data_IF_457205736390
#
_entry.id   IF_457205736390
#
_cell.length_a   1.000
_cell.length_b   1.000
_cell.length_c   1.000
_cell.angle_alpha   90.00
_cell.angle_beta   90.00
_cell.angle_gamma   90.00
#
_symmetry.space_group_name_H-M   'P 1'
#
loop_
_entity.id
_entity.type
_entity.pdbx_description
1 polymer ?
#
# COMPACT_ATOMS: atom_id res chain seq x y z
N UNK A 1 -8.69 20.68 26.85
CA UNK A 1 -8.82 20.18 25.65
C UNK A 1 -8.07 18.67 25.80
N UNK A 2 -8.79 17.57 26.29
CA UNK A 2 -7.81 16.37 26.05
C UNK A 2 -6.95 16.96 24.91
N UNK A 3 -5.46 16.12 24.80
CA UNK A 3 -4.60 16.07 23.87
C UNK A 3 -5.41 14.29 23.14
N UNK A 4 -5.52 14.65 21.96
CA UNK A 4 -6.74 13.45 21.17
C UNK A 4 -5.22 13.17 20.93
N UNK A 5 -5.28 11.73 21.74
CA UNK A 5 -3.93 10.32 20.97
C UNK A 5 -3.66 10.23 19.61
N UNK A 6 -2.30 9.89 19.65
CA UNK A 6 -2.80 9.37 18.24
C UNK A 6 -3.32 8.15 17.81
N UNK A 7 -2.70 7.37 18.91
CA UNK A 7 -3.19 5.76 18.75
C UNK A 7 -3.74 5.08 19.83
N UNK A 8 -4.13 3.51 20.16
CA UNK A 8 -4.15 3.06 21.15
C UNK A 8 -3.32 1.78 21.91
N UNK A 9 -2.33 2.01 21.60
CA UNK A 9 -1.04 1.77 21.59
C UNK A 9 -0.52 1.43 23.16
N UNK A 10 -0.24 0.05 23.63
CA UNK A 10 0.78 0.32 24.89
C UNK A 10 2.33 1.42 24.44
N UNK A 11 3.00 1.50 25.80
CA UNK A 11 4.00 1.64 25.73
C UNK A 11 5.73 0.93 25.11
N UNK A 12 5.42 -0.38 25.30
CA UNK A 12 6.11 -1.37 25.12
C UNK A 12 5.98 -1.68 23.42
N UNK A 13 4.50 -2.02 22.65
CA UNK A 13 4.19 -2.27 21.53
C UNK A 13 4.78 -1.09 20.89
N UNK A 14 4.16 0.76 21.30
CA UNK A 14 4.74 1.70 20.37
C UNK A 14 6.34 1.94 20.55
N UNK A 15 6.81 1.38 21.48
CA UNK A 15 8.93 1.19 21.49
C UNK A 15 9.30 0.44 20.04
N UNK A 16 8.21 -0.98 20.24
CA UNK A 16 8.31 -1.45 19.48
C UNK A 16 8.21 -1.30 17.98
N UNK A 17 7.24 -0.97 17.55
CA UNK A 17 6.53 -0.28 16.16
C UNK A 17 7.25 0.94 15.90
N UNK A 18 7.48 1.50 16.55
CA UNK A 18 8.66 2.75 16.44
C UNK A 18 10.12 2.85 15.58
N UNK A 19 10.54 1.03 15.67
CA UNK A 19 11.93 0.69 15.46
C UNK A 19 11.22 0.88 13.29
N UNK A 20 12.46 1.29 12.91
CA UNK A 20 12.64 2.01 11.53
C UNK A 20 12.47 0.85 10.28
N UNK A 21 12.83 -0.27 11.23
CA UNK A 21 13.06 -1.58 9.96
C UNK A 21 12.44 -2.79 11.37
N UNK A 22 11.10 -3.11 10.15
CA UNK A 22 10.04 -3.99 10.80
C UNK A 22 10.98 -5.59 9.96
N UNK A 23 11.26 -6.13 10.71
CA UNK A 23 11.75 -7.86 10.48
C UNK A 23 10.67 -8.95 10.77
N UNK A 24 9.38 -8.42 11.69
CA UNK A 24 9.08 -9.34 12.41
C UNK A 24 7.56 -9.55 11.60
N UNK A 25 7.38 -8.97 10.16
CA UNK A 25 6.05 -9.30 9.28
C UNK A 25 6.30 -10.75 8.47
N UNK A 26 5.89 -11.21 8.64
CA UNK A 26 5.94 -12.30 7.95
C UNK A 26 4.52 -13.55 7.34
N UNK A 27 3.81 -14.07 5.92
CA UNK A 27 2.70 -14.21 5.72
C UNK A 27 2.36 -15.14 6.60
N UNK A 28 0.66 -15.65 7.04
CA UNK A 28 0.65 -16.68 7.72
C UNK A 28 0.20 -17.73 6.76
N UNK A 29 0.75 -18.73 7.41
CA UNK A 29 -0.46 -20.72 6.43
C UNK A 29 -1.15 -20.27 5.70
N UNK A 30 -2.61 -19.36 6.18
CA UNK A 30 -3.23 -19.57 5.05
C UNK A 30 -3.31 -18.91 3.65
N UNK A 31 -2.26 -17.09 3.81
CA UNK A 31 -1.89 -16.75 2.63
C UNK A 31 -0.60 -17.35 2.17
N UNK A 32 0.43 -17.98 2.87
CA UNK A 32 1.02 -18.98 1.79
C UNK A 32 0.04 -20.13 0.89
N UNK A 33 -0.81 -20.14 1.41
CA UNK A 33 -1.41 -21.54 0.36
C UNK A 33 -2.30 -20.31 -0.77
N UNK A 34 -2.67 -19.78 -0.34
CA UNK A 34 -3.11 -18.51 -1.62
C UNK A 34 -2.13 -18.53 -2.70
N UNK A 35 -2.09 -18.98 -3.92
CA UNK A 35 -1.36 -19.05 -4.59
C UNK A 35 -0.87 -17.55 -5.60
N UNK A 36 -0.80 -16.88 -4.63
CA UNK A 36 -0.91 -15.37 -5.29
C UNK A 36 0.72 -14.63 -4.83
N UNK A 37 1.44 -13.98 -5.82
CA UNK A 37 2.60 -14.18 -5.31
C UNK A 37 2.88 -12.28 -4.98
N UNK A 38 1.36 -11.90 -5.07
CA UNK A 38 1.98 -10.54 -4.90
C UNK A 38 1.17 -9.56 -4.00
N UNK A 39 0.82 -10.58 -2.79
CA UNK A 39 -0.04 -9.91 -1.77
C UNK A 39 1.23 -9.51 0.09
N UNK A 40 1.07 -8.37 0.16
CA UNK A 40 1.63 -7.84 1.95
C UNK A 40 0.91 -9.28 2.36
N UNK A 41 1.57 -10.00 3.74
CA UNK A 41 1.00 -10.11 5.02
C UNK A 41 0.10 -8.97 5.51
N UNK A 42 -1.64 -9.54 5.54
CA UNK A 42 -2.31 -9.28 6.25
C UNK A 42 -1.74 -8.24 7.72
N UNK A 43 -0.56 -8.74 8.31
CA UNK A 43 -0.22 -8.38 9.47
C UNK A 43 0.60 -6.63 9.29
N UNK A 44 0.96 -6.82 8.06
CA UNK A 44 0.80 -5.51 7.78
C UNK A 44 0.15 -4.09 7.91
N UNK A 45 -0.63 -4.42 7.07
CA UNK A 45 -1.61 -3.42 7.11
C UNK A 45 -2.23 -3.38 8.62
N UNK A 46 -2.24 -4.30 9.27
CA UNK A 46 -3.13 -4.41 10.62
C UNK A 46 -2.13 -3.69 11.65
N UNK A 47 -0.69 -3.73 11.51
CA UNK A 47 0.29 -2.90 12.23
C UNK A 47 0.12 -1.33 12.08
N UNK A 48 -0.19 -1.16 10.69
CA UNK A 48 -0.36 0.30 10.26
C UNK A 48 -1.37 0.41 10.69
N UNK A 49 -2.76 -0.01 10.87
CA UNK A 49 -3.88 0.50 11.34
C UNK A 49 -3.84 1.28 12.31
N UNK A 50 -3.26 0.35 13.34
CA UNK A 50 -2.50 0.18 14.87
C UNK A 50 -2.24 1.77 15.15
N UNK A 51 -0.99 1.76 14.22
CA UNK A 51 -0.37 2.86 14.46
C UNK A 51 -0.54 4.08 13.96
N UNK A 52 -1.69 4.44 13.02
CA UNK A 52 -2.43 5.46 12.67
C UNK A 52 -3.84 5.50 12.65
N UNK A 53 -4.51 4.98 13.82
CA UNK A 53 -6.02 4.80 13.77
C UNK A 53 -6.09 4.91 14.93
N UNK A 54 -6.80 5.99 15.84
CA UNK A 54 -7.16 5.49 17.03
C UNK A 54 -8.86 5.37 17.60
N UNK A 55 -9.52 5.49 17.04
CA UNK A 55 -11.10 5.59 16.89
C UNK A 55 -11.49 3.80 16.02
N UNK A 56 -12.66 3.43 16.96
CA UNK A 56 -12.89 2.11 15.68
C UNK A 56 -13.46 2.54 14.70
N UNK A 57 -14.31 3.94 15.18
CA UNK A 57 -15.07 4.62 13.64
C UNK A 57 -14.24 5.40 12.66
N UNK A 58 -12.50 5.10 12.63
CA UNK A 58 -12.01 5.13 11.16
C UNK A 58 -12.31 4.33 10.26
N UNK A 59 -11.82 5.00 9.27
CA UNK A 59 -12.44 4.69 7.67
C UNK A 59 -10.80 4.58 7.14
N UNK A 60 -10.11 2.89 6.65
CA UNK A 60 -9.34 2.64 6.12
C UNK A 60 -9.57 2.63 4.45
N UNK A 61 -8.36 3.37 3.86
CA UNK A 61 -8.58 3.13 2.52
C UNK A 61 -7.84 2.15 1.71
N UNK A 62 -8.11 1.27 0.83
CA UNK A 62 -6.72 0.72 -0.07
C UNK A 62 -7.46 0.95 -1.39
N UNK A 63 -6.59 2.49 -2.08
CA UNK A 63 -7.07 2.43 -3.81
C UNK A 63 -6.19 1.72 -4.53
N UNK A 64 -5.98 -0.02 -4.49
CA UNK A 64 -5.48 -0.38 -5.27
C UNK A 64 -5.52 -2.36 -4.79
N UNK A 65 -6.91 -2.31 -4.06
CA UNK A 65 -7.13 -3.48 -2.82
C UNK A 65 -6.73 -4.49 -3.32
N UNK A 66 -6.63 -4.93 -4.68
CA UNK A 66 -6.33 -6.63 -5.10
C UNK A 66 -7.18 -6.99 -4.08
N UNK A 67 -6.56 -8.74 -3.73
CA UNK A 67 -6.71 -9.41 -2.80
C UNK A 67 -7.60 -9.49 -1.53
N UNK A 68 -7.53 -8.21 -1.05
CA UNK A 68 -8.26 -7.29 0.09
C UNK A 68 -7.47 -7.41 1.14
N UNK A 69 -6.27 -7.70 1.01
CA UNK A 69 -5.97 -7.74 2.45
C UNK A 69 -5.95 -6.55 3.22
N UNK A 70 -5.63 -5.70 3.31
CA UNK A 70 -5.97 -4.27 3.80
C UNK A 70 -7.38 -3.94 4.35
N UNK A 71 -8.01 -4.66 3.41
CA UNK A 71 -9.89 -4.91 3.85
C UNK A 71 -9.95 -5.66 5.01
N UNK A 72 -9.35 -7.04 4.95
CA UNK A 72 -9.41 -7.96 6.02
C UNK A 72 -8.58 -7.14 7.09
N UNK A 73 -7.88 -6.87 7.16
CA UNK A 73 -7.07 -6.17 8.02
C UNK A 73 -8.23 -4.91 9.17
N UNK A 74 -8.21 -4.87 8.30
CA UNK A 74 -9.17 -3.16 8.85
C UNK A 74 -10.44 -3.98 9.64
N UNK A 75 -11.23 -4.96 8.82
CA UNK A 75 -12.46 -5.78 9.41
C UNK A 75 -12.22 -6.19 10.66
N UNK A 76 -11.52 -7.10 10.99
CA UNK A 76 -10.72 -8.27 11.51
C UNK A 76 -10.31 -7.16 13.49
N UNK A 77 -9.63 -5.97 12.73
CA UNK A 77 -9.79 -4.88 13.33
C UNK A 77 -10.92 -4.10 14.17
N UNK A 78 -12.18 -4.34 13.90
CA UNK A 78 -13.22 -3.69 13.97
C UNK A 78 -13.47 -2.34 13.48
N UNK A 79 -12.47 -2.06 11.97
CA UNK A 79 -12.23 -0.68 11.05
C UNK A 79 -13.62 -0.85 10.31
N UNK A 80 -13.68 0.30 9.81
CA UNK A 80 -14.98 0.66 8.66
C UNK A 80 -13.47 0.22 7.55
N UNK A 81 -13.85 -0.05 6.41
CA UNK A 81 -13.12 0.01 4.70
C UNK A 81 -13.54 0.03 3.76
N UNK A 82 -12.88 0.38 2.39
CA UNK A 82 -13.52 0.87 0.99
C UNK A 82 -11.99 0.75 0.76
N UNK A 83 -12.48 0.01 -0.91
CA UNK A 83 -11.35 -0.77 -1.65
C UNK A 83 -11.77 -0.50 -3.10
N UNK A 84 -10.86 0.12 -3.53
CA UNK A 84 -11.22 0.12 -4.98
C UNK A 84 -9.87 -0.62 -6.20
N UNK A 85 -10.11 -1.81 -6.86
CA UNK A 85 -9.51 -2.42 -7.70
C UNK A 85 -10.49 -2.48 -9.05
N UNK A 86 -9.15 -2.79 -9.79
CA UNK A 86 -9.92 -2.69 -11.19
C UNK A 86 -9.98 -4.11 -12.20
N UNK A 87 -9.10 -4.74 -11.63
CA UNK A 87 -9.00 -6.36 -12.15
C UNK A 87 -10.16 -7.02 -11.64
N UNK A 88 -11.33 -7.84 -12.49
CA UNK A 88 -12.55 -8.17 -11.93
C UNK A 88 -12.05 -9.77 -11.04
N UNK A 89 -10.58 -10.30 -11.29
CA UNK A 89 -10.01 -11.69 -10.68
C UNK A 89 -9.94 -11.13 -9.42
N UNK A 90 -9.21 -10.31 -9.35
CA UNK A 90 -8.84 -9.59 -7.70
C UNK A 90 -9.97 -9.02 -7.12
N UNK A 91 -10.99 -8.57 -7.76
CA UNK A 91 -12.43 -8.39 -6.89
C UNK A 91 -12.82 -9.73 -6.20
N UNK A 92 -13.32 -10.70 -7.19
CA UNK A 92 -13.53 -11.55 -6.51
C UNK A 92 -12.95 -12.65 -5.71
N UNK A 93 -11.86 -12.65 -5.34
CA UNK A 93 -10.96 -12.86 -4.70
C UNK A 93 -11.61 -12.34 -3.67
N UNK A 94 -11.10 -10.41 -3.56
CA UNK A 94 -11.25 -10.48 -2.95
C UNK A 94 -12.79 -9.94 -1.68
N UNK A 95 -13.94 -10.53 -2.44
CA UNK A 95 -15.15 -10.92 -2.20
C UNK A 95 -15.44 -12.27 -1.61
N UNK A 96 -14.92 -13.10 -1.86
CA UNK A 96 -14.79 -14.60 -1.30
C UNK A 96 -14.41 -13.94 0.16
N UNK A 97 -13.20 -13.82 0.27
CA UNK A 97 -12.31 -13.94 1.74
C UNK A 97 -13.17 -12.51 2.46
N UNK A 98 -14.03 -11.69 2.02
CA UNK A 98 -14.64 -10.53 2.94
C UNK A 98 -16.16 -11.42 3.01
N UNK A 99 -16.61 -12.11 2.67
CA UNK A 99 -17.50 -13.14 2.62
C UNK A 99 -17.21 -14.54 3.66
N UNK A 100 -16.11 -14.29 3.89
CA UNK A 100 -15.41 -15.06 4.89
C UNK A 100 -15.17 -14.79 6.35
N UNK A 101 -15.69 -13.40 6.42
CA UNK A 101 -15.10 -12.88 7.54
C UNK A 101 -16.09 -12.99 8.98
N UNK A 102 -16.04 -13.02 9.81
CA UNK A 102 -17.34 -13.22 11.14
C UNK A 102 -18.21 -11.90 11.15
N UNK A 103 -19.33 -12.62 11.31
CA UNK A 103 -20.88 -11.33 11.17
C UNK A 103 -20.72 -10.39 11.99
N UNK A 104 -19.96 -10.28 13.21
CA UNK A 104 -19.74 -9.11 13.57
C UNK A 104 -18.92 -8.26 12.95
N UNK A 105 -17.80 -8.79 12.30
CA UNK A 105 -16.76 -7.68 11.68
C UNK A 105 -17.68 -6.70 10.68
N UNK A 106 -17.12 -5.34 10.91
CA UNK A 106 -17.26 -4.41 9.51
C UNK A 106 -16.99 -4.73 8.36
N UNK A 107 -18.33 -5.09 7.69
CA UNK A 107 -17.92 -5.40 6.31
C UNK A 107 -17.37 -4.14 5.30
N UNK A 108 -16.27 -4.61 4.75
CA UNK A 108 -15.43 -4.05 3.86
C UNK A 108 -16.54 -3.26 2.85
N UNK A 109 -16.57 -2.36 2.27
CA UNK A 109 -17.02 -1.44 0.67
C UNK A 109 -15.71 -1.70 -0.26
N UNK A 110 -16.08 -2.76 -1.09
CA UNK A 110 -15.20 -2.72 -2.43
C UNK A 110 -15.78 -2.49 -3.99
N UNK A 111 -15.26 -1.26 -4.25
CA UNK A 111 -15.37 -0.83 -5.87
C UNK A 111 -14.53 -1.60 -6.80
N UNK A 112 -15.34 -2.26 -7.81
CA UNK A 112 -14.54 -2.71 -9.23
C UNK A 112 -14.44 -1.65 -9.56
N UNK A 113 -13.59 -0.45 -9.66
CA UNK A 113 -13.34 0.47 -10.57
C UNK A 113 -11.70 0.83 -11.12
N UNK A 114 -12.05 2.06 -11.59
CA UNK A 114 -10.38 2.35 -11.75
C UNK A 114 -9.72 3.48 -10.44
N UNK A 115 -8.85 3.07 -10.09
CA UNK A 115 -8.22 4.40 -8.64
C UNK A 115 -9.09 5.73 -9.05
N UNK A 116 -8.63 6.24 -10.68
CA UNK A 116 -9.35 7.68 -10.91
C UNK A 116 -10.64 7.87 -10.82
N UNK A 117 -11.50 7.29 -10.57
CA UNK A 117 -12.73 7.22 -9.92
C UNK A 117 -13.43 7.62 -8.52
N UNK A 118 -12.03 7.30 -7.74
CA UNK A 118 -11.84 7.81 -6.29
C UNK A 118 -12.72 8.95 -5.80
N UNK A 119 -12.55 10.00 -6.34
CA UNK A 119 -13.23 11.22 -5.76
C UNK A 119 -14.79 11.16 -6.03
N UNK A 120 -15.20 10.63 -7.01
CA UNK A 120 -16.42 10.76 -7.08
C UNK A 120 -17.33 9.31 -6.44
N UNK A 121 -16.67 8.18 -6.24
CA UNK A 121 -17.05 6.84 -5.35
C UNK A 121 -17.05 7.19 -3.83
N UNK A 122 -15.95 8.28 -2.89
CA UNK A 122 -15.97 8.27 -1.97
C UNK A 122 -15.63 9.77 -1.45
N UNK A 123 -16.75 10.15 -0.56
CA UNK A 123 -16.66 11.79 -0.51
C UNK A 123 -15.25 12.09 0.44
N UNK A 124 -15.25 13.34 -0.07
CA UNK A 124 -13.76 14.58 0.56
C UNK A 124 -13.86 14.19 1.99
N UNK A 125 -12.57 14.32 2.16
CA UNK A 125 -12.24 14.35 3.87
C UNK A 125 -13.10 13.22 5.05
N UNK A 126 -13.46 11.98 4.00
CA UNK A 126 -13.74 10.80 5.04
C UNK A 126 -12.96 9.60 5.20
N UNK A 127 -11.60 9.69 5.11
CA UNK A 127 -10.80 8.68 5.14
C UNK A 127 -10.03 8.61 6.38
N UNK A 128 -9.48 7.98 7.06
CA UNK A 128 -8.52 8.84 8.39
C UNK A 128 -7.36 7.98 7.46
N UNK A 129 -7.28 6.96 7.12
CA UNK A 129 -5.78 5.96 6.96
C UNK A 129 -6.33 5.44 5.31
N UNK A 130 -5.27 5.84 4.77
CA UNK A 130 -4.80 5.35 3.30
C UNK A 130 -3.90 4.04 3.33
N UNK A 131 -3.70 2.78 3.20
CA UNK A 131 -2.97 1.95 3.05
C UNK A 131 -3.06 0.95 1.84
N UNK A 132 -1.93 0.53 0.85
CA UNK A 132 -1.84 0.14 -0.27
C UNK A 132 -0.26 -0.19 -0.45
N UNK A 133 0.18 -1.50 -1.74
CA UNK A 133 1.18 -1.32 -2.68
C UNK A 133 0.44 -1.51 -3.89
N UNK A 134 0.91 0.08 -4.92
CA UNK A 134 0.53 0.37 -6.20
C UNK A 134 0.58 -0.57 -7.21
N UNK A 135 0.64 -0.73 -8.22
CA UNK A 135 0.78 -1.42 -9.26
C UNK A 135 2.06 -1.17 -9.75
N UNK A 136 3.47 -2.15 -9.88
CA UNK A 136 4.21 -1.86 -10.00
C UNK A 136 4.44 -1.99 -11.89
N UNK A 137 5.75 -0.37 -11.81
CA UNK A 137 6.13 -0.04 -13.71
C UNK A 137 6.42 -1.79 -14.52
N UNK A 138 5.77 -1.57 -15.39
CA UNK A 138 5.87 -3.00 -16.71
C UNK A 138 6.36 -3.60 -15.88
N UNK A 139 5.98 -3.91 -14.85
CA UNK A 139 6.27 -5.70 -14.26
C UNK A 139 5.76 -7.16 -14.71
N UNK A 140 4.70 -6.58 -15.96
CA UNK A 140 3.83 -7.61 -16.72
C UNK A 140 4.33 -8.31 -17.91
N UNK A 141 4.77 -7.22 -18.38
CA UNK A 141 5.34 -7.32 -19.92
C UNK A 141 6.59 -8.13 -20.07
N UNK A 142 7.72 -7.53 -19.20
CA UNK A 142 8.93 -8.38 -18.91
C UNK A 142 8.41 -9.93 -18.31
N UNK A 143 9.32 -10.79 -19.74
CA UNK A 143 9.29 -12.02 -19.73
C UNK A 143 10.08 -12.46 -18.07
N UNK A 144 9.15 -13.48 -17.31
CA UNK A 144 9.76 -13.37 -16.35
C UNK A 144 10.94 -14.92 -16.27
N UNK A 145 12.36 -14.46 -17.19
CA UNK A 145 13.06 -15.05 -16.98
C UNK A 145 13.76 -16.17 -15.85
N UNK A 146 13.25 -15.85 -14.60
CA UNK A 146 14.04 -16.47 -13.40
C UNK A 146 12.93 -17.65 -12.44
N UNK A 147 11.72 -17.82 -12.90
CA UNK A 147 10.54 -17.95 -12.52
C UNK A 147 9.12 -18.72 -13.52
N UNK A 148 9.48 -19.77 -13.96
CA UNK A 148 8.04 -20.16 -14.75
C UNK A 148 7.01 -20.05 -14.52
N UNK A 149 6.56 -19.25 -13.85
CA UNK A 149 5.37 -18.55 -13.42
C UNK A 149 4.46 -17.91 -14.68
N UNK A 150 3.16 -18.04 -15.28
CA UNK A 150 2.78 -17.51 -16.13
C UNK A 150 2.47 -16.47 -15.91
N UNK A 151 2.82 -15.05 -17.27
CA UNK A 151 2.14 -14.22 -16.99
C UNK A 151 1.05 -13.68 -16.88
N UNK A 152 0.58 -13.25 -15.60
CA UNK A 152 -0.23 -12.54 -15.47
C UNK A 152 -0.35 -10.97 -15.60
N UNK A 153 -1.49 -10.93 -16.98
CA UNK A 153 -2.04 -10.07 -17.44
C UNK A 153 -2.89 -9.75 -17.05
N UNK A 154 -2.82 -8.58 -16.37
CA UNK A 154 -3.88 -8.07 -16.27
C UNK A 154 -5.25 -7.56 -17.20
N UNK A 155 -5.29 -8.59 -17.96
CA UNK A 155 -5.47 -8.17 -19.50
C UNK A 155 -7.33 -8.23 -19.50
N UNK A 156 -7.24 -6.73 -20.14
CA UNK A 156 -8.50 -6.07 -20.40
C UNK A 156 -9.15 -4.84 -19.61
N UNK A 157 -8.31 -4.14 -18.76
CA UNK A 157 -9.02 -3.30 -17.95
C UNK A 157 -8.17 -2.02 -18.37
N UNK A 158 -9.05 -1.19 -19.21
CA UNK A 158 -8.44 0.09 -19.74
C UNK A 158 -8.54 1.19 -18.17
N UNK A 159 -7.00 1.47 -18.23
CA UNK A 159 -6.87 2.38 -17.35
C UNK A 159 -5.76 1.44 -16.14
N UNK A 160 -5.08 0.35 -16.29
CA UNK A 160 -3.46 -0.21 -16.19
C UNK A 160 -2.41 0.60 -16.23
N UNK A 161 -2.50 1.29 -14.87
CA UNK A 161 -1.29 2.01 -14.87
C UNK A 161 0.35 1.18 -14.88
N UNK A 162 0.10 -0.38 -14.84
CA UNK A 162 1.48 -1.18 -15.10
C UNK A 162 1.62 -1.29 -15.96
N UNK A 163 0.95 -0.87 -17.66
CA UNK A 163 0.96 -0.93 -18.87
C UNK A 163 2.05 0.27 -19.82
N UNK A 164 1.57 1.43 -18.68
CA UNK A 164 2.93 2.23 -19.50
C UNK A 164 4.27 1.84 -19.22
N UNK A 165 4.65 2.63 -20.83
CA UNK A 165 6.37 2.09 -21.16
C UNK A 165 7.08 2.63 -20.38
N UNK A 166 6.90 3.99 -20.73
CA UNK A 166 7.86 4.70 -19.79
C UNK A 166 8.28 4.63 -18.18
N UNK A 167 9.12 4.93 -17.65
CA UNK A 167 9.05 4.77 -16.01
C UNK A 167 8.57 6.40 -15.70
N UNK A 168 8.97 7.62 -16.21
CA UNK A 168 8.87 8.75 -15.56
C UNK A 168 7.05 9.02 -15.89
N UNK A 169 6.35 8.24 -16.82
CA UNK A 169 5.12 8.75 -17.11
C UNK A 169 4.20 8.00 -16.25
N UNK A 170 4.97 6.64 -16.00
CA UNK A 170 4.34 6.07 -14.92
C UNK A 170 4.41 6.44 -13.05
N UNK A 171 5.03 7.15 -12.78
CA UNK A 171 5.27 7.69 -11.85
C UNK A 171 4.65 9.19 -11.57
N UNK A 172 4.42 9.51 -13.02
CA UNK A 172 3.10 10.79 -12.61
C UNK A 172 1.90 10.50 -12.89
N UNK A 173 1.50 9.18 -13.46
CA UNK A 173 0.26 8.63 -13.45
C UNK A 173 0.00 8.17 -12.47
N UNK A 174 0.47 7.26 -11.48
CA UNK A 174 0.56 6.95 -10.39
C UNK A 174 0.56 7.94 -9.46
N UNK A 175 1.02 9.33 -9.25
CA UNK A 175 0.76 10.61 -8.37
C UNK A 175 -0.35 11.63 -8.79
N UNK A 176 -1.27 11.16 -10.34
CA UNK A 176 -2.30 11.41 -10.36
C UNK A 176 -3.27 10.70 -10.00
N UNK A 177 -3.34 9.44 -9.85
CA UNK A 177 -3.90 8.88 -9.12
C UNK A 177 -3.97 8.87 -7.62
N UNK A 178 -2.99 8.85 -6.64
CA UNK A 178 -2.74 9.87 -5.10
C UNK A 178 -3.17 10.92 -4.97
N UNK A 179 -3.00 11.62 -6.33
CA UNK A 179 -3.94 13.08 -6.19
C UNK A 179 -5.30 13.14 -5.49
N UNK A 180 -6.36 11.96 -6.24
CA UNK A 180 -7.65 11.71 -5.59
C UNK A 180 -7.91 10.97 -4.10
N UNK A 181 -6.62 10.02 -3.92
CA UNK A 181 -6.31 9.51 -2.37
C UNK A 181 -6.45 10.74 -1.16
N UNK A 182 -5.67 11.82 -1.41
CA UNK A 182 -5.26 13.27 -1.16
C UNK A 182 -6.89 13.76 -1.16
N UNK A 183 -7.54 14.40 -1.89
CA UNK A 183 -9.39 14.69 -1.79
C UNK A 183 -9.74 13.69 -0.68
N UNK A 184 -9.52 12.58 -0.58
CA UNK A 184 -10.61 12.14 0.32
C UNK A 184 -9.94 11.85 1.32
N UNK A 185 -9.21 11.93 2.07
CA UNK A 185 -8.04 11.64 3.04
C UNK A 185 -9.07 12.94 4.25
N UNK A 186 -8.88 12.77 5.29
CA UNK A 186 -8.74 14.16 6.43
C UNK A 186 -7.71 15.24 6.31
N UNK A 187 -7.85 16.13 6.65
CA UNK A 187 -6.51 16.83 7.16
C UNK A 187 -5.93 16.14 8.54
N UNK A 188 -4.69 16.01 7.88
CA UNK A 188 -4.15 15.25 9.41
C UNK A 188 -4.16 13.66 8.95
N UNK A 189 -4.68 12.95 8.04
CA UNK A 189 -4.67 12.17 8.11
C UNK A 189 -3.79 11.21 6.80
N UNK A 190 -3.35 10.28 7.38
CA UNK A 190 -1.76 9.52 6.74
C UNK A 190 -2.21 8.43 5.31
N UNK A 191 -1.58 8.39 4.60
CA UNK A 191 -1.17 7.19 3.70
C UNK A 191 0.37 6.76 3.38
N UNK A 192 -0.22 5.50 3.76
CA UNK A 192 1.04 4.75 3.71
C UNK A 192 1.16 3.74 2.76
N UNK A 193 1.92 3.91 1.24
CA UNK A 193 2.76 3.59 0.76
C UNK A 193 3.92 2.09 0.83
N UNK A 194 3.51 1.23 0.09
CA UNK A 194 4.48 0.15 0.45
C UNK A 194 5.10 -0.25 -0.94
N UNK A 195 6.22 -0.21 -1.51
CA UNK A 195 7.18 -0.03 -2.63
C UNK A 195 8.48 -1.03 -2.50
N UNK A 196 9.03 -0.96 -3.42
CA UNK A 196 10.08 -1.65 -3.81
C UNK A 196 10.88 -1.10 -4.97
N UNK A 197 12.15 -0.64 -4.90
CA UNK A 197 13.18 -0.17 -5.64
C UNK A 197 13.32 -1.17 -6.93
N UNK A 198 13.00 -1.12 -8.41
CA UNK A 198 13.17 -1.48 -9.41
C UNK A 198 14.81 -1.48 -10.02
N UNK A 199 15.15 -2.91 -10.93
CA UNK A 199 15.84 -2.98 -11.78
C UNK A 199 15.57 -3.83 -13.19
N UNK A 200 15.82 -2.67 -14.52
CA UNK A 200 15.21 -3.43 -15.42
C UNK A 200 17.11 -3.57 -16.08
N UNK A 201 17.32 -4.39 -16.29
CA UNK A 201 18.42 -4.96 -17.29
C UNK A 201 20.05 -3.56 -16.01
N UNK A 202 21.04 -3.21 -17.11
CA UNK A 202 21.82 -2.73 -15.79
C UNK A 202 21.21 -1.29 -15.38
N UNK A 203 20.11 -0.68 -15.43
CA UNK A 203 19.49 0.43 -14.93
C UNK A 203 18.87 0.40 -13.51
N UNK A 204 18.78 1.04 -12.72
CA UNK A 204 18.36 1.17 -11.00
C UNK A 204 17.32 1.79 -11.33
N UNK A 205 16.19 1.70 -10.55
CA UNK A 205 15.17 2.70 -10.57
C UNK A 205 15.00 2.66 -8.90
N UNK A 206 15.07 4.27 -8.14
CA UNK A 206 14.40 4.45 -7.00
C UNK A 206 13.14 4.61 -6.64
N UNK A 207 12.17 3.62 -7.10
CA UNK A 207 11.04 3.78 -7.25
C UNK A 207 10.39 4.11 -5.97
N UNK A 208 10.89 3.83 -4.79
CA UNK A 208 10.66 4.71 -3.47
C UNK A 208 10.69 6.44 -3.32
N UNK A 209 11.74 6.92 -4.00
CA UNK A 209 12.28 8.34 -3.88
C UNK A 209 11.61 8.84 -4.56
N UNK A 210 11.21 8.50 -5.80
CA UNK A 210 10.99 8.82 -6.82
C UNK A 210 9.25 9.38 -6.87
N UNK A 211 8.51 8.18 -6.27
CA UNK A 211 7.54 8.18 -5.98
C UNK A 211 7.27 9.43 -4.50
N UNK A 212 7.84 9.44 -3.69
CA UNK A 212 7.62 9.99 -2.41
C UNK A 212 7.73 11.31 -3.39
N UNK A 213 9.03 11.72 -3.91
CA UNK A 213 9.15 13.15 -4.88
C UNK A 213 7.70 13.33 -5.43
N UNK A 214 7.28 12.72 -6.05
CA UNK A 214 5.82 12.91 -6.71
C UNK A 214 4.74 13.10 -6.34
N UNK A 215 4.62 12.32 -4.85
CA UNK A 215 3.76 12.80 -3.73
C UNK A 215 3.76 13.86 -3.35
N UNK A 216 5.02 14.56 -2.76
CA UNK A 216 5.37 15.57 -2.11
C UNK A 216 4.54 16.91 -3.49
N UNK A 217 4.94 16.90 -4.77
CA UNK A 217 4.74 17.69 -5.48
C UNK A 217 3.24 17.86 -5.57
N UNK A 218 2.59 16.45 -5.27
CA UNK A 218 0.78 16.53 -5.26
C UNK A 218 0.29 17.29 -3.94
N UNK A 219 0.93 17.49 -3.00
CA UNK A 219 1.17 18.05 -1.94
C UNK A 219 0.53 17.15 -0.41
N UNK A 220 1.34 16.03 -0.31
CA UNK A 220 1.42 15.46 0.62
C UNK A 220 3.14 15.63 1.87
N UNK A 221 2.70 15.64 2.72
CA UNK A 221 3.83 15.54 3.52
C UNK A 221 4.35 13.80 4.58
N UNK A 222 5.57 13.93 2.96
CA UNK A 222 6.48 12.82 3.51
C UNK A 222 6.73 12.62 5.10
N UNK A 223 6.03 12.06 6.02
CA UNK A 223 6.50 12.05 7.44
C UNK A 223 7.40 11.42 7.94
N UNK A 224 7.65 9.61 7.19
CA UNK A 224 8.49 9.17 7.77
C UNK A 224 8.81 7.98 6.40
N UNK A 225 9.94 7.02 6.71
CA UNK A 225 10.06 5.69 6.20
C UNK A 225 10.60 4.69 7.00
N UNK A 226 9.68 3.39 6.63
CA UNK A 226 10.12 2.23 7.57
C UNK A 226 10.81 1.13 6.10
N UNK A 227 11.40 0.37 6.68
CA UNK A 227 12.17 -0.50 5.80
C UNK A 227 11.54 -1.41 6.25
N UNK A 228 10.95 -2.27 5.43
CA UNK A 228 10.11 -3.93 5.60
C UNK A 228 11.01 -4.94 5.47
N UNK A 229 11.88 -5.31 6.13
CA UNK A 229 13.02 -6.10 5.88
C UNK A 229 12.12 -7.55 5.96
N UNK A 230 11.92 -8.51 4.43
CA UNK A 230 11.39 -9.46 3.82
C UNK A 230 12.49 -10.90 3.91
N UNK A 231 13.72 -10.62 4.30
CA UNK A 231 14.52 -11.70 3.86
C UNK A 231 14.11 -13.12 4.29
N UNK A 232 13.31 -12.90 5.61
CA UNK A 232 12.66 -14.88 5.84
C UNK A 232 12.38 -15.24 4.68
N UNK A 233 11.40 -14.32 3.85
CA UNK A 233 10.57 -14.80 2.45
C UNK A 233 11.40 -15.45 1.38
N UNK A 234 12.71 -15.37 1.43
CA UNK A 234 13.53 -15.59 0.15
C UNK A 234 14.17 -16.33 1.18
N UNK A 235 14.28 -17.42 0.55
CA UNK A 235 14.73 -18.96 0.80
C UNK A 235 16.00 -19.18 -0.28
N UNK A 236 15.95 -18.54 -1.40
CA UNK A 236 17.22 -18.79 -2.22
C UNK A 236 18.00 -17.32 -2.81
N UNK A 237 18.63 -16.64 -1.75
CA UNK A 237 19.55 -15.51 -2.47
C UNK A 237 19.68 -15.74 -3.56
N UNK A 238 20.11 -15.25 -5.13
CA UNK A 238 21.00 -15.44 -6.33
C UNK A 238 22.18 -14.62 -5.79
N UNK A 239 23.21 -15.30 -6.82
CA UNK A 239 24.69 -14.52 -7.27
C UNK A 239 24.40 -13.82 -7.69
N UNK A 240 23.54 -12.26 -8.01
CA UNK A 240 22.93 -11.41 -9.00
C UNK A 240 24.37 -11.25 -9.94
N UNK A 241 24.84 -11.57 -11.01
CA UNK A 241 26.14 -10.90 -11.75
C UNK A 241 27.25 -11.44 -11.64
N UNK A 242 27.29 -11.89 -11.13
CA UNK A 242 28.83 -12.99 -10.49
C UNK A 242 28.71 -13.69 -12.13
N UNK A 243 30.23 -13.29 -12.25
CA UNK A 243 31.71 -13.17 -11.22
C UNK A 243 31.68 -11.45 -12.15
N UNK A 244 30.67 -11.11 -13.06
CA UNK A 244 31.04 -9.62 -13.62
C UNK A 244 30.85 -8.37 -13.21
N UNK A 245 29.59 -8.87 -12.66
CA UNK A 245 29.22 -7.27 -11.61
C UNK A 245 28.62 -7.77 -10.43
N UNK A 246 28.55 -6.75 -9.55
CA UNK A 246 28.26 -6.91 -7.93
C UNK A 246 27.00 -6.40 -7.70
N UNK A 247 25.60 -7.21 -7.61
CA UNK A 247 24.47 -6.76 -7.32
C UNK A 247 24.01 -7.21 -6.39
N UNK A 248 23.40 -6.52 -5.42
CA UNK A 248 22.36 -6.64 -4.11
C UNK A 248 21.36 -7.35 -4.75
N UNK A 249 21.55 -8.27 -3.46
CA UNK A 249 19.55 -8.82 -3.71
C UNK A 249 18.69 -7.69 -3.04
N UNK A 250 17.74 -7.61 -3.43
CA UNK A 250 16.47 -6.19 -2.78
C UNK A 250 15.68 -7.88 -1.79
N UNK A 251 15.55 -7.51 -0.84
CA UNK A 251 15.32 -7.96 0.38
C UNK A 251 13.96 -7.18 1.31
N UNK A 252 14.09 -6.25 1.11
CA UNK A 252 13.09 -5.29 1.65
C UNK A 252 11.75 -4.21 0.81
N UNK A 253 10.93 -4.26 1.02
CA UNK A 253 10.28 -3.09 0.42
C UNK A 253 10.24 -1.86 1.55
N UNK A 254 10.24 -0.59 0.71
CA UNK A 254 9.94 0.64 1.58
C UNK A 254 8.42 0.54 1.90
N UNK A 255 8.03 1.24 3.24
CA UNK A 255 6.47 1.69 3.49
C UNK A 255 7.40 3.31 3.76
N UNK A 256 6.24 3.95 2.34
CA UNK A 256 6.53 5.24 2.79
C UNK A 256 5.42 5.92 3.44
N UNK A 257 5.48 6.86 4.64
CA UNK A 257 4.40 7.09 5.45
C UNK A 257 4.11 8.65 5.40
N UNK A 258 3.18 8.85 4.68
CA UNK A 258 2.79 10.54 4.68
C UNK A 258 1.31 10.96 4.80
N UNK A 259 1.38 11.73 5.17
CA UNK A 259 -0.05 12.89 5.45
C UNK A 259 -0.08 13.76 4.77
N UNK A 260 -1.55 13.92 5.03
CA UNK A 260 -2.34 14.89 4.46
C UNK A 260 -2.18 16.58 5.24
N UNK A 261 -2.00 17.70 4.44
CA UNK A 261 -1.45 18.39 5.39
C UNK A 261 -2.78 18.97 6.50
N UNK A 262 -2.37 19.24 7.43
CA UNK A 262 -3.46 19.85 8.16
C UNK A 262 -3.88 20.87 8.33
N UNK A 263 -5.41 21.08 8.26
CA UNK A 263 -5.74 22.74 7.75
C UNK A 263 -5.13 23.58 8.60
N UNK A 264 -4.54 24.79 8.25
CA UNK A 264 -4.21 25.28 9.20
C UNK A 264 -5.18 26.30 9.86
N UNK A 265 -4.71 26.26 11.32
CA UNK A 265 -5.71 26.86 12.69
C UNK A 265 -5.70 28.16 11.65
N UNK A 266 -6.63 29.32 11.41
CA UNK A 266 -6.99 30.26 10.99
C UNK A 266 -6.22 31.09 12.10
N UNK A 267 -5.03 31.79 11.68
CA UNK A 267 -4.76 32.76 12.86
C UNK A 267 -5.68 34.01 12.54
N UNK A 268 -6.53 33.61 13.56
CA UNK A 268 -7.85 35.39 14.37
C UNK A 268 -6.01 36.07 13.93
N UNK A 269 -6.03 37.06 13.13
CA UNK A 269 -5.52 38.54 13.58
C UNK A 269 -6.30 38.91 14.51
N UNK A 270 -5.64 39.23 15.92
CA UNK A 270 -6.13 40.29 16.36
C UNK A 270 -5.67 41.72 15.57
#
# INVERSE_FOLDING_TARGET
MPTRRANNLDGRTWTRYSISVWSDIARSLEEKRLRHPALFPEALPARLIECFTASEDAVVLDPFAGAGSTLLAAARLGRRSVGIEICQEYVDMAQARIAALPPEAPKPLLHHADVRALPDLVPADSIDLAITSPPYWNVLSAARSADRRATRDYAGATGDLARIEEYAEFVQALGGAFAGVLTVLHPGGYCCVVVMDLRKGKQFYPFHSDLATELARRGFVLDDIIIWDRHADYNSLRPLGYPSVFRVNKVHEFILIFQKPRAQAGRARS
#
